data_IF_491572837202
#
_entry.id   IF_491572837202
#
_cell.length_a   1.000
_cell.length_b   1.000
_cell.length_c   1.000
_cell.angle_alpha   90.00
_cell.angle_beta   90.00
_cell.angle_gamma   90.00
#
_symmetry.space_group_name_H-M   'P 1'
#
loop_
_entity.id
_entity.type
_entity.pdbx_description
1 polymer ?
#
# COMPACT_ATOMS: atom_id res chain seq x y z
N UNK A 1 -5.41 18.74 5.48
CA UNK A 1 -6.41 20.52 5.38
C UNK A 1 -5.38 20.91 4.92
N UNK A 2 -6.03 22.02 3.88
CA UNK A 2 -5.54 22.98 3.18
C UNK A 2 -5.67 24.48 3.71
N UNK A 3 -4.71 24.88 3.89
CA UNK A 3 -4.85 26.46 4.39
C UNK A 3 -5.63 26.65 5.52
N UNK A 4 -6.14 25.85 6.28
CA UNK A 4 -6.73 25.96 7.50
C UNK A 4 -7.74 25.68 7.86
N UNK A 5 -8.47 25.01 6.52
CA UNK A 5 -9.65 24.04 6.03
C UNK A 5 -9.52 23.21 6.01
N UNK A 6 -10.59 22.46 6.22
CA UNK A 6 -10.77 20.47 6.43
C UNK A 6 -10.93 20.54 4.74
N UNK A 7 -10.54 19.60 4.44
CA UNK A 7 -10.95 18.66 3.31
C UNK A 7 -11.88 17.81 3.42
N UNK A 8 -12.70 17.54 2.59
CA UNK A 8 -13.72 16.33 2.21
C UNK A 8 -12.52 14.87 2.62
N UNK A 9 -13.87 13.79 3.32
CA UNK A 9 -12.80 13.07 3.59
C UNK A 9 -12.79 11.83 2.84
N UNK A 10 -12.74 12.19 1.93
CA UNK A 10 -13.06 11.30 0.58
C UNK A 10 -11.96 11.81 -0.47
N UNK A 11 -11.90 13.07 -0.68
CA UNK A 11 -10.77 13.82 -1.14
C UNK A 11 -9.27 12.94 -1.17
N UNK A 12 -9.04 12.51 -2.53
CA UNK A 12 -7.84 11.57 -3.08
C UNK A 12 -7.72 12.09 -4.85
N UNK A 13 -6.52 12.37 -5.42
CA UNK A 13 -5.38 12.76 -4.55
C UNK A 13 -5.62 14.10 -3.78
N UNK A 14 -4.55 13.89 -2.61
CA UNK A 14 -4.56 15.26 -2.36
C UNK A 14 -3.81 16.12 -2.97
N UNK A 15 -4.82 17.67 -2.38
CA UNK A 15 -4.19 18.62 -3.12
C UNK A 15 -2.49 19.07 -2.92
N UNK A 16 -1.73 19.34 -3.44
CA UNK A 16 -0.37 19.45 -3.49
C UNK A 16 0.26 20.06 -1.84
N UNK A 17 -0.70 21.12 -1.49
CA UNK A 17 -0.16 21.96 -0.41
C UNK A 17 -0.98 20.92 0.64
N UNK A 18 -1.63 20.16 0.66
CA UNK A 18 -2.56 19.54 1.73
C UNK A 18 -1.67 19.34 2.31
N UNK A 19 -1.40 19.66 4.09
CA UNK A 19 -0.90 18.75 4.99
C UNK A 19 -1.38 17.40 5.15
N UNK A 20 -0.06 15.96 4.90
CA UNK A 20 -0.56 14.94 5.01
C UNK A 20 0.79 14.44 6.26
N UNK A 21 0.76 13.34 6.24
CA UNK A 21 2.16 12.57 6.97
C UNK A 21 2.30 11.39 5.48
N UNK A 22 3.66 11.02 4.97
CA UNK A 22 4.25 10.53 3.98
C UNK A 22 4.10 9.14 4.10
N UNK A 23 3.04 8.74 5.50
CA UNK A 23 2.70 7.22 5.74
C UNK A 23 1.59 6.94 4.99
N UNK A 24 0.60 8.11 4.93
CA UNK A 24 -0.40 7.99 3.98
C UNK A 24 -0.57 7.67 2.65
N UNK A 25 0.25 8.09 1.67
CA UNK A 25 0.52 7.47 0.19
C UNK A 25 1.96 6.46 0.41
N UNK A 26 2.70 6.25 1.16
CA UNK A 26 4.10 5.42 1.31
C UNK A 26 4.45 4.20 2.01
N UNK A 27 3.01 3.81 2.40
CA UNK A 27 3.32 2.62 3.67
C UNK A 27 4.12 1.36 3.17
N UNK A 28 2.80 0.96 2.28
CA UNK A 28 3.18 -0.59 1.67
C UNK A 28 4.56 -0.27 0.47
N UNK A 29 4.43 0.67 -0.43
CA UNK A 29 5.87 1.08 -1.18
C UNK A 29 6.99 1.12 -0.16
N UNK A 30 7.18 1.91 0.58
CA UNK A 30 8.28 1.47 1.70
C UNK A 30 8.57 0.57 2.18
N UNK A 31 7.52 0.07 2.17
CA UNK A 31 7.84 -1.36 3.20
C UNK A 31 7.93 -2.47 2.38
N UNK A 32 7.70 -2.48 0.84
CA UNK A 32 8.36 -3.18 -0.48
C UNK A 32 9.66 -2.79 -0.36
N UNK A 33 9.66 -1.55 -0.88
CA UNK A 33 11.25 -1.50 -1.45
C UNK A 33 12.33 -1.20 -0.24
N UNK A 34 11.70 -1.37 0.98
CA UNK A 34 13.25 -1.69 2.28
C UNK A 34 13.55 -2.95 2.01
N UNK A 35 12.24 -3.97 2.08
CA UNK A 35 12.61 -5.76 2.28
C UNK A 35 12.59 -6.22 0.74
N UNK A 36 12.71 -5.66 0.11
CA UNK A 36 13.11 -6.25 -1.43
C UNK A 36 13.55 -6.07 -1.56
N UNK A 37 14.44 -4.56 -2.13
CA UNK A 37 15.76 -4.49 -2.48
C UNK A 37 16.70 -3.69 -1.61
N UNK A 38 16.44 -2.75 -0.01
CA UNK A 38 17.77 -2.75 0.63
C UNK A 38 18.06 -3.61 1.62
N UNK A 39 17.36 -4.07 2.24
CA UNK A 39 17.48 -4.92 3.17
C UNK A 39 17.54 -6.58 2.84
N UNK A 40 16.84 -7.11 1.65
CA UNK A 40 17.04 -8.22 0.94
C UNK A 40 17.02 -9.62 1.95
N UNK A 41 16.24 -9.35 2.89
CA UNK A 41 16.42 -10.06 4.60
C UNK A 41 15.21 -11.25 3.82
N UNK A 42 14.48 -10.91 3.36
CA UNK A 42 12.94 -12.44 3.34
C UNK A 42 12.81 -12.19 1.99
N UNK A 43 12.20 -13.52 1.56
CA UNK A 43 11.82 -13.75 0.32
C UNK A 43 10.23 -12.96 -0.37
N UNK A 44 10.36 -12.54 -1.56
CA UNK A 44 8.91 -11.94 -2.11
C UNK A 44 7.83 -12.66 -1.43
N UNK A 45 7.54 -13.61 -1.54
CA UNK A 45 5.79 -14.54 -1.12
C UNK A 45 5.79 -14.02 0.40
N UNK A 46 6.89 -13.75 1.26
CA UNK A 46 6.82 -13.36 2.82
C UNK A 46 5.90 -11.92 2.91
N UNK A 47 6.82 -10.99 2.26
CA UNK A 47 6.82 -9.37 2.10
C UNK A 47 5.58 -9.17 1.44
N UNK A 48 5.10 -10.12 0.93
CA UNK A 48 3.30 -10.52 -0.15
C UNK A 48 2.55 -10.80 1.03
N UNK A 49 2.51 -11.74 1.51
CA UNK A 49 2.16 -12.30 2.92
C UNK A 49 1.96 -11.39 3.78
N UNK A 50 2.50 -10.56 4.26
CA UNK A 50 2.34 -9.61 5.47
C UNK A 50 1.88 -8.40 4.77
N UNK A 51 1.61 -8.02 3.66
CA UNK A 51 1.09 -7.13 3.48
C UNK A 51 -0.41 -6.95 2.62
N UNK A 52 -0.66 -8.43 2.12
CA UNK A 52 -2.21 -8.42 1.80
C UNK A 52 -2.46 -10.16 2.11
N UNK A 53 -2.43 -11.28 1.91
CA UNK A 53 -3.13 -12.53 2.53
C UNK A 53 -3.15 -12.83 4.05
N UNK A 54 -1.48 -12.76 5.04
CA UNK A 54 -1.87 -12.78 6.02
C UNK A 54 -2.51 -12.13 7.13
N UNK A 55 -3.14 -10.75 6.49
CA UNK A 55 -4.30 -10.03 7.20
C UNK A 55 -5.40 -10.38 7.31
N UNK A 56 -5.89 -10.53 5.75
CA UNK A 56 -6.91 -11.46 5.57
C UNK A 56 -7.22 -13.01 6.39
N UNK A 57 -5.82 -13.64 6.14
CA UNK A 57 -5.98 -14.80 7.10
C UNK A 57 -6.26 -14.47 8.33
N UNK A 58 -6.18 -13.59 9.12
CA UNK A 58 -6.38 -13.47 10.78
C UNK A 58 -7.85 -13.19 10.69
N UNK A 59 -8.23 -12.37 9.90
CA UNK A 59 -9.43 -11.73 10.06
C UNK A 59 -10.70 -12.43 10.00
N UNK A 60 -10.65 -13.41 8.53
CA UNK A 60 -11.46 -14.14 8.24
C UNK A 60 -12.59 -15.13 9.00
N UNK A 61 -11.72 -15.06 10.35
CA UNK A 61 -13.19 -16.02 11.02
C UNK A 61 -13.93 -15.55 11.39
N UNK A 62 -13.88 -13.71 11.96
CA UNK A 62 -15.16 -13.05 12.37
C UNK A 62 -15.29 -11.69 11.17
N UNK A 63 -14.58 -11.91 10.01
CA UNK A 63 -15.09 -11.68 8.72
C UNK A 63 -15.24 -12.04 7.44
N UNK A 64 -16.44 -13.41 7.46
CA UNK A 64 -16.04 -14.34 6.53
C UNK A 64 -16.08 -13.63 4.99
N UNK A 65 -16.41 -12.56 4.78
CA UNK A 65 -16.16 -12.15 3.32
C UNK A 65 -14.38 -12.12 2.69
N UNK A 66 -13.51 -11.87 4.04
CA UNK A 66 -12.13 -11.82 3.68
C UNK A 66 -11.37 -13.40 3.29
N UNK A 67 -12.37 -14.70 3.36
CA UNK A 67 -12.04 -15.73 3.01
C UNK A 67 -11.93 -15.45 0.91
N UNK A 68 -12.56 -14.88 0.65
CA UNK A 68 -12.70 -14.45 -1.25
C UNK A 68 -11.14 -13.22 -0.82
N UNK A 69 -10.62 -12.75 -0.71
CA UNK A 69 -9.61 -11.33 -0.36
C UNK A 69 -8.07 -11.92 -0.49
N UNK A 70 -7.49 -11.37 -0.87
CA UNK A 70 -6.05 -11.28 -0.95
C UNK A 70 -5.13 -12.43 -1.43
N UNK A 71 -6.60 -13.02 -2.40
CA UNK A 71 -5.45 -14.53 -2.74
C UNK A 71 -6.11 -14.48 -4.38
N UNK A 72 -4.70 -14.86 -4.95
CA UNK A 72 -4.61 -15.05 -7.12
C UNK A 72 -5.43 -16.67 -6.81
N UNK A 73 -6.96 -16.79 -6.80
CA UNK A 73 -7.45 -18.12 -7.13
C UNK A 73 -8.53 -18.07 -7.91
N UNK A 74 -8.78 -19.58 -8.38
CA UNK A 74 -10.62 -19.18 -8.75
C UNK A 74 -11.31 -18.68 -7.50
N UNK A 75 -12.63 -18.00 -8.28
CA UNK A 75 -13.85 -17.99 -6.97
C UNK A 75 -13.19 -16.45 -6.33
N UNK A 76 -12.73 -15.63 -6.14
CA UNK A 76 -11.86 -14.89 -5.21
C UNK A 76 -12.17 -13.67 -5.69
N UNK A 77 -11.97 -12.68 -5.07
CA UNK A 77 -12.24 -11.29 -5.80
C UNK A 77 -11.01 -10.76 -6.37
N UNK A 78 -11.13 -10.35 -7.95
CA UNK A 78 -9.89 -9.78 -8.16
C UNK A 78 -9.12 -8.35 -7.97
N UNK A 79 -8.80 -8.82 -6.34
CA UNK A 79 -8.04 -6.79 -6.05
C UNK A 79 -6.99 -7.35 -6.33
N UNK A 80 -6.03 -6.58 -7.43
CA UNK A 80 -4.76 -6.97 -8.20
C UNK A 80 -4.02 -5.97 -8.30
N UNK A 81 -2.88 -6.26 -7.96
CA UNK A 81 -2.05 -4.49 -8.03
C UNK A 81 -0.68 -5.57 -9.19
N UNK A 82 -0.03 -4.99 -9.83
CA UNK A 82 0.51 -5.38 -10.44
C UNK A 82 2.00 -4.66 -10.52
N UNK A 83 3.44 -4.40 -9.85
CA UNK A 83 4.95 -4.26 -9.70
C UNK A 83 5.94 -4.54 -10.22
N UNK A 84 7.06 -3.91 -10.39
CA UNK A 84 8.22 -4.47 -10.13
C UNK A 84 8.84 -4.29 -9.33
N UNK A 85 9.47 -5.54 -8.72
CA UNK A 85 10.89 -6.12 -7.38
C UNK A 85 11.26 -4.92 -7.71
N UNK A 86 12.29 -5.03 -8.56
CA UNK A 86 13.51 -3.67 -8.83
C UNK A 86 13.58 -2.69 -8.95
N UNK A 87 12.35 -1.98 -9.58
CA UNK A 87 11.73 -0.94 -9.79
C UNK A 87 10.81 -0.09 -8.43
N UNK A 88 10.39 -0.62 -8.11
CA UNK A 88 9.37 -0.30 -7.12
C UNK A 88 9.79 1.23 -6.27
N UNK A 89 9.58 2.19 -5.94
CA UNK A 89 10.33 3.30 -5.81
C UNK A 89 8.98 4.20 -4.34
N UNK A 90 9.23 3.93 -3.56
CA UNK A 90 8.64 5.21 -2.32
C UNK A 90 9.02 6.68 -2.68
N UNK A 91 8.34 7.22 -2.91
CA UNK A 91 8.25 8.97 -3.25
C UNK A 91 7.67 9.83 -2.70
N UNK A 92 7.18 9.26 -1.43
CA UNK A 92 6.62 9.98 -0.12
C UNK A 92 7.63 10.58 0.98
N UNK A 93 8.07 11.98 0.81
CA UNK A 93 8.78 12.42 2.21
C UNK A 93 8.18 13.39 2.73
N UNK A 94 8.94 13.80 3.94
CA UNK A 94 8.14 14.90 5.18
C UNK A 94 7.54 15.97 4.23
N UNK A 95 8.84 16.80 3.68
CA UNK A 95 8.37 17.67 2.63
C UNK A 95 7.72 17.71 1.41
N UNK A 96 7.00 16.61 0.85
CA UNK A 96 6.16 15.94 -0.21
C UNK A 96 5.29 14.79 0.54
N UNK A 97 4.10 14.95 1.20
CA UNK A 97 3.92 13.67 1.39
C UNK A 97 2.56 12.87 0.41
N UNK A 98 2.44 13.35 -0.39
CA UNK A 98 1.31 12.82 -0.91
C UNK A 98 1.67 12.29 -2.35
N UNK A 99 2.89 12.37 -2.46
CA UNK A 99 3.70 11.51 -3.56
C UNK A 99 3.05 10.05 -3.89
N UNK A 100 2.55 9.88 -5.01
CA UNK A 100 2.19 8.32 -5.37
C UNK A 100 3.80 7.67 -5.39
N UNK A 101 3.33 6.43 -5.69
CA UNK A 101 4.85 5.50 -5.51
C UNK A 101 4.98 5.20 -7.19
N UNK A 102 6.18 4.96 -7.70
CA UNK A 102 6.02 4.30 -8.75
C UNK A 102 6.78 2.73 -8.63
N UNK A 103 6.85 2.54 -10.11
CA UNK A 103 7.19 0.93 -10.29
C UNK A 103 6.06 0.03 -10.42
N UNK A 104 4.82 0.49 -10.25
CA UNK A 104 3.29 -0.31 -10.34
C UNK A 104 2.27 0.18 -11.78
N UNK A 105 1.45 -0.91 -11.75
CA UNK A 105 0.89 -1.05 -13.16
C UNK A 105 -0.53 -1.01 -12.12
#
# INVERSE_FOLDING_TARGET
>A
MLDGTELPQDTWPLPEKAWSQPRSAGTFSKFLCEYLQEKKAVALLEVIERASYGPARILEDKIPQLRKKSRLQSDTDADVVIFDPETITDNATYSDPAQPFSGFE
#
